data_IF_401555423576
#
_entry.id   IF_401555423576
#
_cell.length_a   1.000
_cell.length_b   1.000
_cell.length_c   1.000
_cell.angle_alpha   90.00
_cell.angle_beta   90.00
_cell.angle_gamma   90.00
#
_symmetry.space_group_name_H-M   'P 1'
#
loop_
_entity.id
_entity.type
_entity.pdbx_description
1 polymer ?
#
# COMPACT_ATOMS: atom_id res chain seq x y z
N UNK A 1 70.59 2.94 -40.79
CA UNK A 1 69.75 2.48 -40.34
C UNK A 1 69.33 3.84 -38.83
N UNK A 2 69.01 4.76 -38.81
CA UNK A 2 68.75 5.44 -37.51
C UNK A 2 67.09 5.13 -37.12
N UNK A 3 66.66 4.73 -35.86
CA UNK A 3 65.57 5.05 -35.30
C UNK A 3 64.78 6.20 -35.26
N UNK A 4 63.65 6.69 -36.39
CA UNK A 4 63.20 7.95 -36.21
C UNK A 4 62.30 8.04 -34.59
N UNK A 5 62.52 8.11 -33.30
CA UNK A 5 62.11 8.35 -32.36
C UNK A 5 60.79 9.91 -32.32
N UNK A 6 59.72 9.43 -32.57
CA UNK A 6 58.66 10.16 -32.95
C UNK A 6 58.28 10.18 -31.34
N UNK A 7 58.70 11.99 -31.17
CA UNK A 7 58.23 12.61 -29.87
C UNK A 7 57.01 12.94 -30.10
N UNK A 8 56.06 12.68 -29.79
CA UNK A 8 54.70 12.94 -30.22
C UNK A 8 54.62 14.01 -29.06
N UNK A 9 53.88 15.36 -29.46
CA UNK A 9 54.10 16.67 -29.32
C UNK A 9 53.17 16.38 -27.91
N UNK A 10 53.33 16.54 -26.61
CA UNK A 10 52.56 16.73 -25.22
C UNK A 10 52.20 17.70 -25.10
N UNK A 11 51.69 18.95 -26.07
CA UNK A 11 51.12 20.42 -25.95
C UNK A 11 50.16 20.66 -26.55
N UNK A 12 49.34 19.97 -25.50
CA UNK A 12 47.71 21.06 -26.30
C UNK A 12 46.40 19.80 -25.35
N UNK A 13 46.94 18.71 -24.64
CA UNK A 13 45.59 18.10 -24.25
C UNK A 13 45.06 18.69 -23.09
N UNK A 14 46.09 19.41 -22.23
CA UNK A 14 46.03 19.15 -20.72
C UNK A 14 45.21 20.03 -19.64
N UNK A 15 44.75 20.80 -20.72
CA UNK A 15 43.72 21.94 -19.97
C UNK A 15 42.23 21.62 -20.42
N UNK A 16 41.80 20.72 -21.76
CA UNK A 16 40.38 20.44 -21.61
C UNK A 16 40.33 18.82 -21.66
N UNK A 17 41.18 18.04 -21.30
CA UNK A 17 41.62 16.85 -21.18
C UNK A 17 40.97 16.89 -19.28
N UNK A 18 41.79 17.80 -18.49
CA UNK A 18 41.45 17.95 -17.05
C UNK A 18 40.14 18.64 -16.83
N UNK A 19 39.84 19.33 -17.68
CA UNK A 19 38.12 20.16 -17.52
C UNK A 19 37.14 19.04 -18.10
N UNK A 20 36.75 18.36 -18.23
CA UNK A 20 36.22 16.86 -19.56
C UNK A 20 36.62 16.04 -18.00
N UNK A 21 37.62 15.61 -17.97
CA UNK A 21 37.74 14.67 -16.53
C UNK A 21 36.89 15.30 -15.52
N UNK A 22 37.35 16.20 -14.76
CA UNK A 22 36.82 17.09 -14.13
C UNK A 22 35.16 16.96 -14.13
N UNK A 23 34.13 17.75 -15.34
CA UNK A 23 33.21 17.38 -15.93
C UNK A 23 32.42 16.21 -15.88
N UNK A 24 33.31 14.88 -16.60
CA UNK A 24 32.66 13.47 -16.43
C UNK A 24 32.35 13.41 -14.69
N UNK A 25 33.72 13.64 -14.08
CA UNK A 25 33.59 13.29 -12.45
C UNK A 25 32.63 13.47 -11.57
N UNK A 26 32.48 15.27 -12.04
CA UNK A 26 30.98 15.84 -11.39
C UNK A 26 29.73 15.49 -11.79
N UNK A 27 29.62 14.67 -13.01
CA UNK A 27 28.27 14.28 -13.33
C UNK A 27 28.15 13.17 -12.82
N UNK A 28 29.24 11.99 -12.80
CA UNK A 28 29.26 11.06 -11.85
C UNK A 28 28.86 10.88 -10.50
N UNK A 29 29.60 11.77 -9.85
CA UNK A 29 29.21 12.21 -8.17
C UNK A 29 27.69 12.28 -8.08
N UNK A 30 27.24 13.14 -9.08
CA UNK A 30 25.85 13.35 -8.96
C UNK A 30 24.79 12.15 -9.28
N UNK A 31 25.05 11.80 -10.44
CA UNK A 31 24.19 10.62 -10.38
C UNK A 31 24.67 9.23 -9.40
N UNK A 32 25.49 9.08 -9.19
CA UNK A 32 25.52 8.54 -7.87
C UNK A 32 24.92 8.77 -6.79
N UNK A 33 25.10 9.90 -6.06
CA UNK A 33 24.30 10.16 -5.09
C UNK A 33 22.71 10.54 -5.20
N UNK A 34 22.82 10.89 -6.40
CA UNK A 34 21.04 10.81 -6.74
C UNK A 34 20.31 9.14 -6.99
N UNK A 35 21.19 8.02 -7.40
CA UNK A 35 20.61 6.83 -7.34
C UNK A 35 20.70 6.12 -6.20
N UNK A 36 21.48 6.82 -5.27
CA UNK A 36 21.85 6.60 -3.69
C UNK A 36 20.46 6.86 -3.07
N UNK A 37 20.01 8.28 -3.32
CA UNK A 37 18.89 8.28 -2.37
C UNK A 37 17.67 8.08 -2.72
N UNK A 38 17.40 7.83 -4.13
CA UNK A 38 16.32 7.26 -4.71
C UNK A 38 16.34 5.66 -4.22
N UNK A 39 17.09 4.87 -3.75
CA UNK A 39 17.35 3.98 -3.60
C UNK A 39 17.08 3.38 -2.03
N UNK A 40 17.13 4.35 -1.34
CA UNK A 40 17.02 4.53 0.05
C UNK A 40 15.39 4.71 0.33
N UNK A 41 14.53 5.68 -0.17
CA UNK A 41 13.72 6.72 -0.56
C UNK A 41 12.46 5.19 -0.99
N UNK A 42 13.23 4.49 -1.94
CA UNK A 42 12.07 3.20 -2.44
C UNK A 42 12.31 2.26 -1.79
N UNK A 43 13.17 1.86 -0.87
CA UNK A 43 13.57 0.85 0.73
C UNK A 43 12.32 1.83 1.57
N UNK A 44 12.24 2.49 1.96
CA UNK A 44 11.30 2.87 3.20
C UNK A 44 10.07 2.50 2.51
N UNK A 45 9.75 3.34 1.34
CA UNK A 45 8.45 3.00 0.82
C UNK A 45 8.22 1.54 0.72
N UNK A 46 8.65 0.69 0.67
CA UNK A 46 8.82 -0.68 0.41
C UNK A 46 8.35 -1.22 1.77
N UNK A 47 9.13 -1.13 2.84
CA UNK A 47 8.97 -1.46 4.30
C UNK A 47 7.72 -1.30 4.66
N UNK A 48 7.23 0.23 4.38
CA UNK A 48 5.56 0.68 4.62
C UNK A 48 4.91 -0.20 3.89
N UNK A 49 4.98 -0.27 2.51
CA UNK A 49 3.82 -1.04 1.71
C UNK A 49 3.45 -2.25 2.51
N UNK A 50 4.88 -3.47 3.09
CA UNK A 50 4.44 -4.28 3.28
C UNK A 50 4.02 -4.30 4.76
N UNK A 51 4.26 -2.91 5.51
CA UNK A 51 3.95 -3.02 6.93
C UNK A 51 2.41 -2.37 6.73
N UNK A 52 1.78 -1.77 5.37
CA UNK A 52 0.02 -1.45 5.25
C UNK A 52 -0.67 -2.40 5.07
N UNK A 53 0.28 -3.69 4.02
CA UNK A 53 -0.27 -5.40 3.83
C UNK A 53 -0.67 -5.90 5.07
N UNK A 54 0.36 -6.26 6.02
CA UNK A 54 -0.20 -6.86 7.06
C UNK A 54 -1.11 -5.69 7.69
N UNK A 55 -1.13 -4.92 8.18
CA UNK A 55 -1.92 -4.00 9.17
C UNK A 55 -3.07 -3.99 8.51
N UNK A 56 -3.66 -4.00 7.39
CA UNK A 56 -5.09 -4.06 6.33
C UNK A 56 -5.84 -5.27 6.58
N UNK A 57 -4.85 -6.50 6.87
CA UNK A 57 -4.99 -8.39 7.10
C UNK A 57 -5.38 -8.23 8.36
N UNK A 58 -4.48 -7.66 9.15
CA UNK A 58 -5.18 -7.65 10.80
C UNK A 58 -6.39 -7.38 10.88
N UNK A 59 -6.40 -6.24 10.23
CA UNK A 59 -7.77 -5.50 10.40
C UNK A 59 -9.16 -6.09 9.99
N UNK A 60 -8.50 -6.75 8.80
CA UNK A 60 -9.89 -7.77 7.83
C UNK A 60 -10.17 -8.85 8.89
N UNK A 61 -9.08 -9.54 9.59
CA UNK A 61 -9.52 -10.27 10.61
C UNK A 61 -10.32 -10.05 11.71
N UNK A 62 -9.90 -8.84 12.35
CA UNK A 62 -10.69 -8.44 13.72
C UNK A 62 -12.35 -7.73 13.56
N UNK A 63 -12.63 -7.21 12.00
CA UNK A 63 -13.33 -7.39 11.36
C UNK A 63 -14.23 -8.24 10.97
N UNK A 64 -13.63 -9.18 10.95
CA UNK A 64 -14.60 -11.06 10.44
C UNK A 64 -14.35 -11.45 12.11
N UNK A 65 -13.35 -11.00 13.39
CA UNK A 65 -13.91 -12.00 14.10
C UNK A 65 -15.16 -11.35 15.03
N UNK A 66 -15.73 -9.47 14.82
CA UNK A 66 -16.40 -8.79 15.65
C UNK A 66 -17.63 -9.17 15.11
N UNK A 67 -17.61 -9.44 13.45
CA UNK A 67 -18.96 -9.91 13.02
C UNK A 67 -19.26 -11.13 13.09
N UNK A 68 -18.69 -12.44 13.72
CA UNK A 68 -18.58 -13.96 14.01
C UNK A 68 -19.04 -13.64 15.71
N UNK A 69 -18.67 -12.80 16.54
CA UNK A 69 -19.11 -12.20 17.68
C UNK A 69 -20.37 -11.77 17.40
N UNK A 70 -21.49 -11.58 16.57
CA UNK A 70 -22.78 -10.96 16.52
C UNK A 70 -22.95 -9.73 16.07
N UNK A 71 -21.73 -9.52 15.93
CA UNK A 71 -22.35 -7.83 15.69
C UNK A 71 -22.73 -7.42 13.85
N UNK A 72 -22.71 -8.34 12.85
CA UNK A 72 -23.12 -8.07 11.99
C UNK A 72 -24.31 -7.19 11.92
N UNK A 73 -23.78 -6.50 10.54
CA UNK A 73 -25.25 -5.12 10.91
C UNK A 73 -26.76 -5.79 9.49
N UNK A 74 -27.65 -5.89 9.99
CA UNK A 74 -28.56 -6.82 9.37
C UNK A 74 -29.65 -5.82 8.41
N UNK A 75 -29.77 -4.55 8.87
CA UNK A 75 -30.44 -3.31 8.50
C UNK A 75 -30.08 -2.50 7.27
N UNK A 76 -29.10 -3.09 6.44
CA UNK A 76 -28.82 -2.16 5.55
C UNK A 76 -27.98 -0.67 6.06
N UNK A 77 -28.13 -0.88 7.20
CA UNK A 77 -27.36 0.12 8.28
C UNK A 77 -26.34 0.93 7.34
N UNK A 78 -25.79 1.75 7.98
CA UNK A 78 -23.93 2.92 7.84
C UNK A 78 -23.28 1.44 8.20
N UNK A 79 -21.95 1.49 7.44
CA UNK A 79 -20.85 0.65 7.70
C UNK A 79 -20.17 1.53 8.87
N UNK A 80 -20.14 2.34 9.53
CA UNK A 80 -19.76 2.80 10.84
C UNK A 80 -19.63 1.75 11.63
N UNK A 81 -20.26 1.28 12.32
CA UNK A 81 -19.43 0.41 13.17
C UNK A 81 -18.77 -0.68 12.64
N UNK A 82 -18.42 -0.73 11.67
CA UNK A 82 -17.25 -1.22 10.88
C UNK A 82 -15.67 -1.16 10.99
N UNK A 83 -15.89 0.67 11.09
CA UNK A 83 -14.42 1.07 11.47
C UNK A 83 -13.75 0.79 12.76
N UNK A 84 -14.34 0.28 13.77
CA UNK A 84 -13.72 -0.52 14.84
C UNK A 84 -12.59 0.70 15.91
N UNK A 85 -13.32 0.99 16.30
CA UNK A 85 -12.62 2.53 17.36
C UNK A 85 -11.50 1.55 17.94
N UNK A 86 -12.07 0.64 18.61
CA UNK A 86 -11.26 -0.29 19.52
C UNK A 86 -9.61 -1.15 18.80
N UNK A 87 -9.68 -1.13 17.16
CA UNK A 87 -8.75 -1.53 16.83
C UNK A 87 -7.46 -0.84 16.75
N UNK A 88 -6.62 -1.89 17.08
CA UNK A 88 -5.27 -0.63 17.55
C UNK A 88 -3.90 -0.81 16.20
N UNK A 89 -3.37 -0.12 15.20
CA UNK A 89 -2.97 0.19 14.57
C UNK A 89 -1.39 0.10 14.98
N UNK A 90 -0.64 -0.69 13.75
CA UNK A 90 0.80 -0.37 14.17
C UNK A 90 1.11 1.08 14.09
N UNK A 91 2.32 1.95 15.19
CA UNK A 91 2.37 3.12 14.85
C UNK A 91 2.60 3.80 13.63
N UNK A 92 2.43 4.83 13.27
CA UNK A 92 2.52 5.43 11.89
C UNK A 92 1.26 4.69 10.95
N UNK A 93 0.52 4.42 11.33
CA UNK A 93 -0.58 3.63 10.47
C UNK A 93 -1.97 3.64 11.04
N UNK A 94 -2.87 4.20 9.72
CA UNK A 94 -4.32 4.19 10.31
C UNK A 94 -5.51 3.17 9.25
N UNK A 95 -6.37 3.06 10.23
CA UNK A 95 -7.17 2.25 9.43
C UNK A 95 -8.71 2.36 9.31
N UNK A 96 -9.49 2.12 7.95
CA UNK A 96 -10.74 2.79 7.86
C UNK A 96 -11.21 1.54 6.49
N UNK A 97 -12.75 1.93 6.78
CA UNK A 97 -13.80 1.69 5.46
C UNK A 97 -13.78 2.55 4.87
N UNK A 98 -13.60 2.50 3.43
CA UNK A 98 -13.55 2.96 2.48
C UNK A 98 -15.17 3.61 1.92
N UNK A 99 -15.32 5.02 1.83
CA UNK A 99 -16.85 5.32 1.85
C UNK A 99 -17.36 4.83 0.71
N UNK A 100 -18.64 4.62 0.55
CA UNK A 100 -19.27 4.06 -0.28
C UNK A 100 -18.89 2.65 -0.93
N UNK A 101 -17.87 1.53 -0.45
CA UNK A 101 -17.23 0.56 -1.01
C UNK A 101 -18.31 -0.84 -0.25
N UNK A 102 -19.28 -0.27 0.60
CA UNK A 102 -20.17 -1.30 1.03
C UNK A 102 -21.44 -2.19 0.09
N UNK A 103 -21.30 -3.21 -0.30
CA UNK A 103 -22.38 -3.72 -1.19
C UNK A 103 -22.76 -4.89 -0.35
N UNK A 104 -24.05 -5.21 -0.81
CA UNK A 104 -24.89 -6.31 -0.14
C UNK A 104 -25.23 -7.57 -1.43
N UNK A 105 -25.05 -8.93 -0.90
CA UNK A 105 -25.25 -9.68 -1.89
C UNK A 105 -27.35 -10.24 -1.88
N UNK A 106 -27.54 -10.08 -2.79
CA UNK A 106 -29.02 -9.94 -3.50
C UNK A 106 -29.52 -11.30 -3.83
N UNK A 107 -28.23 -12.66 -4.12
CA UNK A 107 -28.41 -13.96 -4.67
C UNK A 107 -27.98 -13.92 -5.74
N UNK A 108 -28.03 -12.97 -6.82
CA UNK A 108 -27.03 -12.98 -7.80
C UNK A 108 -26.08 -11.69 -8.19
N UNK A 109 -26.09 -11.17 -7.13
CA UNK A 109 -25.49 -9.47 -7.82
C UNK A 109 -25.08 -8.60 -6.20
N UNK A 110 -23.99 -8.34 -6.35
CA UNK A 110 -23.27 -7.61 -5.25
C UNK A 110 -24.26 -5.51 -5.74
N UNK A 111 -25.21 -5.09 -5.17
CA UNK A 111 -25.92 -4.14 -4.63
C UNK A 111 -25.22 -2.59 -4.03
N UNK A 112 -25.52 -1.71 -4.49
CA UNK A 112 -25.26 -0.59 -3.44
C UNK A 112 -26.06 -0.36 -1.92
N UNK A 113 -26.95 -1.06 -2.33
CA UNK A 113 -28.38 -0.68 -1.28
C UNK A 113 -29.15 -2.13 -1.06
N UNK A 114 -29.42 -1.96 -0.06
CA UNK A 114 -29.95 -3.42 0.53
C UNK A 114 -31.55 -3.41 0.95
N UNK A 115 -32.21 -4.57 0.13
CA UNK A 115 -33.36 -4.32 0.46
C UNK A 115 -34.09 -5.35 1.14
N UNK A 116 -32.93 -6.72 0.97
CA UNK A 116 -32.95 -7.72 1.85
C UNK A 116 -31.81 -8.64 1.90
N UNK A 117 -31.47 -8.21 3.46
CA UNK A 117 -30.05 -8.60 3.35
C UNK A 117 -30.01 -10.44 3.53
N UNK A 118 -28.91 -11.28 2.75
CA UNK A 118 -29.07 -12.74 2.20
C UNK A 118 -27.82 -13.07 3.82
N UNK A 119 -27.20 -12.29 4.25
CA UNK A 119 -26.37 -12.56 4.93
C UNK A 119 -25.16 -12.53 4.81
N UNK A 120 -24.91 -11.79 3.63
CA UNK A 120 -23.26 -11.34 3.27
C UNK A 120 -23.30 -10.03 2.75
N UNK A 121 -22.49 -9.54 3.31
CA UNK A 121 -21.59 -8.19 3.19
C UNK A 121 -20.46 -7.63 2.25
N UNK A 122 -20.33 -7.25 1.50
CA UNK A 122 -18.49 -6.92 1.19
C UNK A 122 -18.17 -5.15 1.17
N UNK A 123 -17.23 -4.68 1.34
CA UNK A 123 -16.90 -3.73 1.63
C UNK A 123 -15.24 -3.48 1.49
N UNK A 124 -14.70 -2.51 1.15
CA UNK A 124 -12.96 -1.92 1.06
C UNK A 124 -12.62 -1.56 2.12
N UNK A 125 -11.90 -2.05 2.71
CA UNK A 125 -11.28 -1.37 4.17
C UNK A 125 -9.63 -1.26 3.35
N UNK A 126 -9.17 -0.21 4.10
CA UNK A 126 -7.85 0.44 3.59
C UNK A 126 -6.94 0.74 4.93
N UNK A 127 -5.72 0.69 5.08
CA UNK A 127 -4.10 0.62 5.42
C UNK A 127 -3.92 1.68 4.88
N UNK A 128 -3.70 3.08 5.85
CA UNK A 128 -2.77 4.21 5.65
C UNK A 128 -1.33 4.43 6.02
N UNK A 129 -0.45 4.66 5.64
CA UNK A 129 0.73 5.54 6.36
C UNK A 129 0.38 6.98 6.85
N UNK A 130 0.51 7.07 7.81
CA UNK A 130 0.31 8.81 8.46
C UNK A 130 1.04 9.89 7.63
N UNK A 131 2.17 9.41 6.89
CA UNK A 131 2.51 10.53 6.23
C UNK A 131 2.61 10.34 4.48
N UNK A 132 1.07 9.55 4.39
CA UNK A 132 0.35 9.03 2.67
C UNK A 132 2.03 8.75 2.14
N UNK A 133 2.57 7.44 2.33
CA UNK A 133 3.90 6.97 1.41
C UNK A 133 3.17 5.37 1.15
N UNK A 134 2.58 5.07 1.93
CA UNK A 134 1.74 3.90 1.39
C UNK A 134 -0.07 3.91 2.11
N UNK A 135 -0.47 2.83 1.19
CA UNK A 135 -2.00 3.04 0.93
C UNK A 135 -1.89 1.42 0.54
N UNK A 136 -2.65 0.79 1.44
CA UNK A 136 -3.05 -1.03 1.11
C UNK A 136 -4.83 -0.92 0.99
N UNK A 137 -5.51 -1.51 0.05
CA UNK A 137 -6.61 -2.08 0.35
C UNK A 137 -6.87 -3.42 0.27
N UNK A 138 -8.26 -3.60 1.46
CA UNK A 138 -8.43 -4.93 0.58
C UNK A 138 -10.06 -5.60 0.64
N UNK A 139 -10.79 -5.80 0.07
CA UNK A 139 -11.75 -6.48 0.12
C UNK A 139 -12.07 -7.62 1.17
N UNK A 140 -12.84 -6.99 1.14
CA UNK A 140 -13.79 -8.29 3.01
C UNK A 140 -15.10 -8.53 2.62
N UNK A 141 -14.89 -9.73 2.35
CA UNK A 141 -16.13 -10.28 2.37
C UNK A 141 -17.47 -11.13 3.94
N UNK A 142 -18.17 -10.15 4.42
CA UNK A 142 -18.89 -10.41 5.92
C UNK A 142 -19.55 -11.14 5.51
N UNK A 143 -20.04 -12.45 6.38
CA UNK A 143 -20.98 -13.22 6.20
C UNK A 143 -21.49 -13.22 7.73
N UNK A 144 -22.99 -13.22 8.00
CA UNK A 144 -23.80 -13.36 8.98
C UNK A 144 -23.86 -14.35 10.19
N UNK A 145 -23.30 -14.14 11.30
CA UNK A 145 -22.71 -15.23 11.93
C UNK A 145 -24.61 -16.62 12.22
N UNK A 146 -24.11 -17.72 11.47
CA UNK A 146 -25.40 -18.84 11.69
C UNK A 146 -25.66 -19.26 13.90
N UNK A 147 -26.06 -18.54 14.34
CA UNK A 147 -26.18 -19.32 15.98
C UNK A 147 -27.11 -20.18 15.75
N UNK A 148 -27.22 -21.08 17.02
CA UNK A 148 -28.22 -21.75 17.52
C UNK A 148 -29.70 -21.08 17.61
N UNK A 149 -30.15 -20.69 16.82
CA UNK A 149 -31.63 -19.74 17.11
C UNK A 149 -32.05 -18.84 15.93
N UNK A 150 -31.21 -18.68 14.90
CA UNK A 150 -31.29 -17.67 13.94
C UNK A 150 -31.93 -18.72 12.75
N UNK A 151 -32.66 -18.29 11.95
CA UNK A 151 -33.64 -18.97 10.67
C UNK A 151 -32.23 -18.88 9.98
N UNK A 152 -32.65 -20.47 9.18
CA UNK A 152 -31.21 -21.07 8.50
C UNK A 152 -30.63 -20.14 7.75
N UNK A 153 -29.30 -19.81 7.62
CA UNK A 153 -28.87 -18.68 6.85
C UNK A 153 -28.62 -18.97 5.34
N UNK A 154 -29.69 -18.05 5.13
CA UNK A 154 -30.10 -18.01 3.89
C UNK A 154 -30.46 -16.61 2.85
#
# INVERSE_FOLDING_TARGET
MPARHRVADERGETLVEVLLAVAIMGIAAVALMAGLTTSVLMSDIHRKQATAGTAVRDYAEALQNYVADGHYIDSCASPAPYALSSFTNPGGFQHSVVPGSMRYWDGSAWKPTCTTDKGLQKLTIRANSDDGRASEQLVVVLRKPCRLGDDLCG
#
